data_IF_798460064045
#
_entry.id   IF_798460064045
#
_cell.length_a   1.000
_cell.length_b   1.000
_cell.length_c   1.000
_cell.angle_alpha   90.00
_cell.angle_beta   90.00
_cell.angle_gamma   90.00
#
_symmetry.space_group_name_H-M   'P 1'
#
loop_
_entity.id
_entity.type
_entity.pdbx_description
1 polymer ?
#
# COMPACT_ATOMS: atom_id res chain seq x y z
N UNK A 1 5.02 4.47 -19.02
CA UNK A 1 5.29 3.37 -20.47
C UNK A 1 3.68 3.98 -21.23
N UNK A 2 2.99 4.70 -20.77
CA UNK A 2 2.05 5.65 -21.59
C UNK A 2 2.66 6.50 -22.97
N UNK A 3 4.04 7.05 -22.46
CA UNK A 3 4.63 7.91 -23.40
C UNK A 3 4.96 7.09 -24.71
N UNK A 4 5.34 6.24 -24.88
CA UNK A 4 5.99 5.04 -25.37
C UNK A 4 5.01 5.12 -26.97
N UNK A 5 3.57 5.45 -26.62
CA UNK A 5 2.79 4.96 -28.14
C UNK A 5 2.76 5.36 -28.81
N UNK A 6 3.28 6.81 -29.11
CA UNK A 6 3.39 7.37 -30.40
C UNK A 6 4.56 8.03 -30.19
N UNK A 7 5.71 8.27 -30.30
CA UNK A 7 7.19 7.99 -30.55
C UNK A 7 7.10 8.11 -31.90
N UNK A 8 7.08 8.84 -32.80
CA UNK A 8 8.35 9.39 -33.80
C UNK A 8 9.06 10.28 -33.62
N UNK A 9 9.97 10.21 -34.32
CA UNK A 9 11.35 11.43 -34.41
C UNK A 9 11.44 11.15 -35.57
N UNK A 10 10.74 12.65 -35.85
CA UNK A 10 11.55 13.14 -37.52
C UNK A 10 10.92 12.30 -38.73
N UNK A 11 9.86 11.36 -39.06
CA UNK A 11 9.25 10.07 -39.65
C UNK A 11 9.84 8.84 -39.33
N UNK A 12 10.85 8.69 -38.33
CA UNK A 12 11.13 7.37 -38.14
C UNK A 12 10.45 6.55 -36.69
N UNK A 13 9.38 5.84 -36.43
CA UNK A 13 9.06 5.87 -35.84
C UNK A 13 8.84 4.21 -35.20
N UNK A 14 8.75 3.99 -34.13
CA UNK A 14 8.67 2.19 -33.60
C UNK A 14 7.25 1.23 -34.50
N UNK A 15 7.50 0.26 -34.73
CA UNK A 15 6.27 -0.83 -35.23
C UNK A 15 5.20 -0.69 -34.73
N UNK A 16 4.07 -0.28 -35.82
CA UNK A 16 2.74 -0.23 -35.31
C UNK A 16 2.05 -1.11 -34.62
N UNK A 17 2.60 -2.60 -34.50
CA UNK A 17 1.95 -3.89 -34.00
C UNK A 17 2.35 -3.67 -32.31
N UNK A 18 4.05 -2.84 -32.38
CA UNK A 18 3.98 -2.64 -31.11
C UNK A 18 3.35 -1.44 -30.08
N UNK A 19 2.58 -0.34 -31.04
CA UNK A 19 2.37 0.47 -30.21
C UNK A 19 0.21 0.03 -30.01
N UNK A 20 -0.13 -0.45 -30.54
CA UNK A 20 -1.12 -0.96 -30.16
C UNK A 20 -0.98 -2.03 -28.67
N UNK A 21 -0.34 -2.77 -29.04
CA UNK A 21 0.13 -3.72 -27.82
C UNK A 21 0.15 -2.65 -26.47
N UNK A 22 0.91 -2.08 -26.80
CA UNK A 22 1.30 -1.31 -25.61
C UNK A 22 0.42 -0.14 -24.72
N UNK A 23 -0.79 0.35 -25.88
CA UNK A 23 -2.04 0.80 -25.44
C UNK A 23 -2.90 -0.11 -24.14
N UNK A 24 -3.42 -1.40 -24.95
CA UNK A 24 -4.11 -2.43 -24.43
C UNK A 24 -3.61 -2.65 -22.68
N UNK A 25 -2.37 -2.92 -22.71
CA UNK A 25 -1.32 -3.12 -21.46
C UNK A 25 -1.27 -2.13 -20.49
N UNK A 26 -0.94 -1.29 -21.24
CA UNK A 26 -1.09 0.32 -20.10
C UNK A 26 -2.78 0.50 -19.51
N UNK A 27 -3.47 0.38 -20.46
CA UNK A 27 -5.03 0.76 -20.04
C UNK A 27 -5.68 -0.28 -18.92
N UNK A 28 -4.95 -1.60 -19.16
CA UNK A 28 -5.92 -3.02 -18.46
C UNK A 28 -5.16 -2.48 -17.24
N UNK A 29 -4.00 -2.44 -17.01
CA UNK A 29 -2.65 -2.16 -15.82
C UNK A 29 -3.14 -0.76 -14.77
N UNK A 30 -3.43 0.50 -15.42
CA UNK A 30 -4.01 1.30 -14.64
C UNK A 30 -5.34 1.34 -14.16
N UNK A 31 -6.49 0.40 -14.91
CA UNK A 31 -7.67 0.16 -14.06
C UNK A 31 -7.48 -1.03 -13.27
N UNK A 32 -6.59 -2.27 -12.78
CA UNK A 32 -6.40 -3.00 -11.79
C UNK A 32 -5.70 -1.94 -10.65
N UNK A 33 -4.92 -1.18 -10.88
CA UNK A 33 -3.92 -0.52 -10.19
C UNK A 33 -4.82 0.58 -9.12
N UNK A 34 -5.64 1.30 -10.08
CA UNK A 34 -6.82 2.04 -9.40
C UNK A 34 -7.79 1.13 -8.30
N UNK A 35 -8.09 0.12 -8.71
CA UNK A 35 -9.04 -0.59 -8.19
C UNK A 35 -8.50 -0.82 -6.85
N UNK A 36 -7.50 -1.69 -6.71
CA UNK A 36 -6.67 -2.31 -5.55
C UNK A 36 -5.97 -1.34 -5.08
N UNK A 37 -5.57 -0.68 -5.40
CA UNK A 37 -5.48 0.81 -4.41
C UNK A 37 -6.24 1.12 -3.59
N UNK A 38 -7.72 1.49 -4.34
CA UNK A 38 -8.56 1.72 -3.53
C UNK A 38 -9.21 1.02 -2.26
N UNK A 39 -9.42 -0.05 -3.44
CA UNK A 39 -9.84 -1.21 -2.19
C UNK A 39 -8.93 -1.55 -1.16
N UNK A 40 -7.79 -1.28 -1.34
CA UNK A 40 -6.66 -1.54 0.04
C UNK A 40 -6.84 -0.22 1.00
N UNK A 41 -6.87 0.71 0.48
CA UNK A 41 -6.83 2.29 1.28
C UNK A 41 -8.36 1.90 2.59
N UNK A 42 -9.54 1.44 1.73
CA UNK A 42 -10.46 1.06 2.57
C UNK A 42 -10.68 0.69 3.50
N UNK A 43 -9.60 -0.82 3.01
CA UNK A 43 -9.77 -1.72 4.00
C UNK A 43 -9.02 -1.40 5.11
N UNK A 44 -7.59 -1.08 5.01
CA UNK A 44 -6.51 -0.45 6.07
C UNK A 44 -7.48 0.44 7.11
N UNK A 45 -7.99 1.42 6.40
CA UNK A 45 -9.01 2.19 6.74
C UNK A 45 -9.97 2.27 8.45
N UNK A 46 -10.47 1.06 7.53
CA UNK A 46 -12.04 -0.09 8.58
C UNK A 46 -10.70 -0.73 9.54
N UNK A 47 -9.65 -1.44 9.34
CA UNK A 47 -8.86 -2.31 10.44
C UNK A 47 -8.31 -1.47 11.30
N UNK A 48 -7.77 -0.26 10.79
CA UNK A 48 -7.43 0.78 12.05
C UNK A 48 -8.59 1.46 12.75
N UNK A 49 -9.61 2.17 12.29
CA UNK A 49 -10.51 2.24 13.30
C UNK A 49 -11.32 0.82 14.09
N UNK A 50 -11.28 0.20 13.51
CA UNK A 50 -11.71 -1.10 14.09
C UNK A 50 -10.67 -1.18 15.70
N UNK A 51 -9.80 -1.08 15.24
CA UNK A 51 -8.17 -1.49 16.36
C UNK A 51 -8.67 -0.34 17.23
N UNK A 52 -8.57 0.94 16.76
CA UNK A 52 -8.63 2.18 17.60
C UNK A 52 -10.26 2.44 18.23
N UNK A 53 -11.39 1.46 17.85
CA UNK A 53 -12.50 1.52 18.72
C UNK A 53 -12.26 0.81 20.02
N UNK A 54 -11.64 -0.72 19.47
CA UNK A 54 -11.30 -1.81 20.88
C UNK A 54 -10.38 -0.90 21.91
N UNK A 55 -9.61 -0.42 21.42
CA UNK A 55 -8.66 0.39 22.84
C UNK A 55 -9.75 1.20 22.93
N UNK A 56 -10.62 1.64 22.78
CA UNK A 56 -11.18 3.11 23.58
C UNK A 56 -12.27 2.46 24.19
N UNK A 57 -12.63 1.19 23.76
CA UNK A 57 -13.85 0.62 24.55
C UNK A 57 -12.93 -0.16 25.75
N UNK A 58 -12.01 -0.55 25.84
CA UNK A 58 -11.26 -1.15 26.75
C UNK A 58 -10.85 0.03 27.99
N UNK A 59 -10.34 1.26 27.57
CA UNK A 59 -10.77 2.03 28.54
C UNK A 59 -11.45 2.82 29.06
N UNK A 60 -12.22 2.56 28.45
CA UNK A 60 -13.85 3.15 28.82
C UNK A 60 -14.35 2.12 29.91
N UNK A 61 -14.12 0.93 29.44
CA UNK A 61 -14.57 -0.11 30.24
C UNK A 61 -13.92 -0.29 31.46
N UNK A 62 -13.04 -0.29 31.57
CA UNK A 62 -11.71 -0.22 32.83
C UNK A 62 -12.26 0.90 33.72
N UNK A 63 -12.89 2.03 33.23
CA UNK A 63 -13.47 2.86 33.84
C UNK A 63 -14.57 2.57 34.45
N UNK A 64 -15.79 2.57 33.66
CA UNK A 64 -16.89 2.14 34.03
C UNK A 64 -16.83 1.15 35.29
N UNK A 65 -15.66 -0.34 34.81
CA UNK A 65 -15.89 -1.17 35.93
C UNK A 65 -15.68 -0.45 37.31
N UNK A 66 -14.77 0.58 37.41
CA UNK A 66 -13.83 1.11 38.61
C UNK A 66 -15.51 1.85 39.44
N UNK A 67 -15.83 2.66 38.23
CA UNK A 67 -16.99 3.60 39.00
C UNK A 67 -17.76 2.31 39.37
N UNK A 68 -18.87 1.48 38.70
CA UNK A 68 -19.86 0.51 39.04
C UNK A 68 -19.64 0.37 40.62
N UNK A 69 -18.23 -0.61 40.56
CA UNK A 69 -17.40 -1.12 42.39
C UNK A 69 -17.42 0.39 43.24
N UNK A 70 -17.42 1.23 42.92
CA UNK A 70 -17.40 2.44 43.97
C UNK A 70 -18.98 2.77 44.17
N UNK A 71 -19.35 3.03 43.41
CA UNK A 71 -21.14 3.68 43.59
C UNK A 71 -21.72 2.43 44.11
N UNK A 72 -21.36 1.22 44.06
CA UNK A 72 -22.02 0.25 44.21
C UNK A 72 -21.93 0.36 45.77
N UNK A 73 -20.66 0.39 46.56
CA UNK A 73 -20.04 0.23 47.20
C UNK A 73 -20.81 0.83 47.95
N UNK A 74 -20.47 2.73 47.77
CA UNK A 74 -21.92 3.42 48.49
C UNK A 74 -22.85 3.32 48.14
N UNK A 75 -23.79 2.90 47.33
CA UNK A 75 -25.34 2.34 47.57
C UNK A 75 -25.58 0.63 48.38
N UNK A 76 -24.66 0.05 48.90
CA UNK A 76 -24.73 -1.09 49.25
C UNK A 76 -24.78 -0.68 51.02
N UNK A 77 -23.79 0.37 51.40
CA UNK A 77 -23.67 0.72 52.37
C UNK A 77 -24.83 1.59 52.76
N UNK A 78 -25.42 2.73 52.36
CA UNK A 78 -26.74 3.41 52.18
C UNK A 78 -28.26 2.90 52.04
N UNK A 79 -27.88 1.31 51.55
CA UNK A 79 -29.42 0.29 51.59
C UNK A 79 -30.54 0.79 50.84
N UNK A 80 -29.99 1.76 49.57
CA UNK A 80 -30.32 1.57 48.11
C UNK A 80 -30.64 0.63 47.05
N UNK A 81 -31.65 0.24 47.22
CA UNK A 81 -31.91 -1.70 47.23
C UNK A 81 -32.19 -1.15 45.42
N UNK A 82 -32.85 -0.60 44.63
CA UNK A 82 -33.02 -0.19 43.42
C UNK A 82 -32.11 -0.07 42.54
N UNK A 83 -31.18 0.96 42.80
CA UNK A 83 -29.91 1.40 42.21
C UNK A 83 -28.48 0.28 42.07
N UNK A 84 -28.46 -0.74 43.28
CA UNK A 84 -27.85 -2.03 43.02
C UNK A 84 -28.30 -3.13 41.91
N UNK A 85 -29.50 -2.99 42.02
CA UNK A 85 -29.95 -3.62 41.36
C UNK A 85 -29.72 -3.79 39.47
N UNK A 86 -29.94 -2.44 39.24
CA UNK A 86 -29.62 -1.61 38.08
C UNK A 86 -28.25 -1.90 37.59
N UNK A 87 -26.97 -1.36 38.57
CA UNK A 87 -25.26 -1.71 38.82
C UNK A 87 -25.16 -3.34 38.03
N UNK A 88 -26.24 -4.06 38.78
CA UNK A 88 -25.91 -5.54 38.72
C UNK A 88 -26.20 -5.86 37.35
N UNK A 89 -27.64 -4.82 36.68
CA UNK A 89 -27.84 -5.22 35.73
C UNK A 89 -26.89 -5.15 34.26
N UNK A 90 -26.33 -3.69 34.59
CA UNK A 90 -25.21 -3.09 34.11
C UNK A 90 -23.92 -4.07 33.67
N UNK A 91 -23.52 -4.37 34.67
CA UNK A 91 -22.39 -5.34 35.25
C UNK A 91 -22.38 -6.50 34.02
N UNK A 92 -23.62 -7.51 34.27
CA UNK A 92 -24.37 -8.56 33.47
C UNK A 92 -23.95 -8.26 31.40
N UNK A 93 -24.51 -6.71 31.55
CA UNK A 93 -24.33 -6.49 29.98
C UNK A 93 -23.04 -6.52 29.67
N UNK A 94 -22.18 -5.98 30.36
CA UNK A 94 -20.53 -5.20 30.32
C UNK A 94 -19.76 -7.32 29.61
N UNK A 95 -20.54 -7.78 31.07
CA UNK A 95 -19.46 -9.15 31.24
C UNK A 95 -20.54 -9.89 29.50
N UNK A 96 -21.20 -9.97 29.29
CA UNK A 96 -21.83 -9.78 27.76
C UNK A 96 -21.55 -9.89 26.40
N UNK A 97 -20.66 -8.52 26.36
CA UNK A 97 -19.88 -7.73 25.77
C UNK A 97 -18.84 -7.97 25.16
N UNK A 98 -17.94 -8.70 26.75
CA UNK A 98 -16.57 -8.65 26.74
C UNK A 98 -16.04 -10.13 26.02
N UNK A 99 -17.62 -11.04 26.24
CA UNK A 99 -17.50 -12.23 25.87
C UNK A 99 -17.72 -12.37 24.05
N UNK A 100 -18.95 -11.70 23.74
CA UNK A 100 -18.51 -11.47 22.18
C UNK A 100 -17.35 -11.29 21.34
N UNK A 101 -17.04 -9.68 22.30
CA UNK A 101 -15.58 -9.44 21.60
C UNK A 101 -14.15 -10.16 21.86
N UNK A 102 -14.21 -11.03 22.95
CA UNK A 102 -13.28 -12.25 23.18
C UNK A 102 -13.62 -13.19 22.00
N UNK A 103 -14.87 -13.65 21.35
CA UNK A 103 -14.92 -14.38 20.59
C UNK A 103 -14.43 -13.88 18.72
N UNK A 104 -14.59 -12.33 18.83
CA UNK A 104 -14.34 -12.09 17.64
C UNK A 104 -12.58 -12.25 17.58
N UNK A 105 -11.91 -11.51 18.78
CA UNK A 105 -10.40 -11.57 18.52
C UNK A 105 -9.66 -13.07 18.65
N UNK A 106 -10.83 -13.57 19.14
CA UNK A 106 -10.07 -15.26 18.24
C UNK A 106 -9.84 -15.69 17.18
N UNK A 107 -11.76 -15.47 16.88
CA UNK A 107 -11.75 -15.44 15.36
C UNK A 107 -10.55 -14.82 14.10
N UNK A 108 -10.47 -13.55 14.43
CA UNK A 108 -8.99 -12.75 14.34
C UNK A 108 -7.71 -13.50 14.29
N UNK A 109 -7.48 -14.29 15.52
CA UNK A 109 -6.25 -14.89 15.89
C UNK A 109 -6.33 -15.82 14.72
N UNK A 110 -7.16 -16.52 15.15
CA UNK A 110 -7.20 -17.91 13.86
C UNK A 110 -6.65 -17.59 12.25
N UNK A 111 -7.73 -16.75 11.87
CA UNK A 111 -7.44 -16.35 10.56
C UNK A 111 -6.62 -15.57 10.27
N UNK A 112 -5.48 -14.65 11.10
CA UNK A 112 -3.90 -14.02 10.58
C UNK A 112 -2.57 -15.02 10.75
N UNK A 113 -3.32 -16.45 11.93
CA UNK A 113 -2.60 -17.40 11.66
C UNK A 113 -2.67 -18.17 10.73
N UNK A 114 -4.00 -18.42 9.83
CA UNK A 114 -4.34 -19.19 9.06
C UNK A 114 -3.70 -18.71 7.66
N UNK A 115 -3.79 -17.08 7.78
CA UNK A 115 -3.08 -16.65 6.65
C UNK A 115 -1.79 -16.46 6.79
N UNK A 116 -0.91 -16.36 7.75
CA UNK A 116 0.31 -16.38 8.00
C UNK A 116 1.26 -18.13 6.90
N UNK A 117 0.29 -18.67 7.36
CA UNK A 117 0.74 -20.06 6.91
C UNK A 117 0.92 -19.85 5.29
N UNK A 118 -0.28 -19.47 4.58
CA UNK A 118 -0.69 -19.47 3.49
C UNK A 118 0.28 -18.28 2.67
N UNK A 119 1.00 -17.40 3.39
CA UNK A 119 1.92 -16.45 2.85
C UNK A 119 2.86 -17.58 2.42
N UNK A 120 3.49 -18.35 4.19
CA UNK A 120 4.89 -18.97 4.01
C UNK A 120 4.56 -20.24 2.84
N UNK A 121 3.66 -20.68 2.53
CA UNK A 121 3.61 -21.65 2.00
C UNK A 121 3.64 -20.98 0.02
N UNK A 122 3.33 -19.94 -0.06
CA UNK A 122 3.44 -19.35 -1.31
C UNK A 122 4.80 -18.76 -1.24
N UNK A 123 5.21 -18.47 -0.38
CA UNK A 123 7.30 -18.15 -0.68
C UNK A 123 7.56 -19.32 -1.26
N UNK A 124 7.65 -20.28 -0.55
CA UNK A 124 8.05 -21.88 -0.98
C UNK A 124 7.27 -22.07 -2.43
N UNK A 125 6.52 -21.79 -2.87
CA UNK A 125 5.50 -22.30 -4.18
C UNK A 125 4.96 -20.95 -4.83
N UNK A 126 5.64 -20.74 -5.32
CA UNK A 126 4.56 -19.02 -6.25
C UNK A 126 4.06 -19.21 -7.25
N UNK A 127 4.72 -21.12 -7.86
CA UNK A 127 3.96 -21.21 -9.08
C UNK A 127 3.48 -22.13 -9.02
N UNK A 128 2.52 -22.76 -8.16
CA UNK A 128 1.58 -23.83 -7.82
C UNK A 128 0.13 -23.05 -7.92
N UNK A 129 -0.62 -22.94 -8.35
CA UNK A 129 -1.55 -22.46 -8.41
C UNK A 129 -2.16 -22.46 -7.05
N UNK A 130 -2.21 -21.55 -6.51
CA UNK A 130 -2.75 -20.69 -4.80
C UNK A 130 -3.81 -19.68 -4.93
N UNK A 131 -4.30 -19.39 -3.96
CA UNK A 131 -5.35 -18.26 -3.88
C UNK A 131 -4.65 -16.99 -4.33
N UNK A 132 -3.55 -16.75 -3.78
CA UNK A 132 -2.66 -15.66 -3.73
C UNK A 132 -2.44 -15.32 -5.29
N UNK A 133 -2.36 -16.55 -6.47
CA UNK A 133 -1.36 -16.61 -7.57
C UNK A 133 -3.14 -16.09 -9.18
N UNK A 134 -4.07 -15.63 -8.38
CA UNK A 134 -5.55 -15.27 -8.89
C UNK A 134 -5.53 -13.74 -9.17
N UNK A 135 -4.25 -13.23 -7.32
CA UNK A 135 -4.30 -11.73 -7.24
C UNK A 135 -2.37 -11.15 -7.55
N UNK A 136 -2.00 -12.10 -7.94
CA UNK A 136 -0.59 -11.44 -8.17
C UNK A 136 0.07 -12.25 -9.24
N UNK A 137 -0.18 -12.56 -10.26
CA UNK A 137 -0.14 -13.53 -11.53
C UNK A 137 1.90 -13.12 -11.50
N UNK A 138 2.46 -14.52 -11.18
CA UNK A 138 3.90 -14.44 -11.17
C UNK A 138 4.07 -14.78 -12.57
N UNK A 139 5.01 -14.30 -13.44
CA UNK A 139 5.76 -14.78 -14.41
C UNK A 139 6.82 -15.63 -13.96
N UNK A 140 7.19 -16.38 -14.46
CA UNK A 140 8.20 -17.55 -14.71
C UNK A 140 9.77 -16.53 -14.79
N UNK A 141 10.84 -17.18 -14.24
CA UNK A 141 12.35 -16.65 -14.49
C UNK A 141 12.68 -16.54 -16.37
N UNK A 142 12.19 -17.20 -16.62
CA UNK A 142 12.95 -17.47 -18.04
C UNK A 142 12.22 -15.85 -18.92
N UNK A 143 10.64 -16.04 -18.73
CA UNK A 143 9.81 -14.42 -19.52
C UNK A 143 10.40 -13.59 -19.12
N UNK A 144 10.49 -13.88 -17.53
CA UNK A 144 11.21 -11.99 -16.80
C UNK A 144 12.16 -11.75 -17.60
N UNK A 145 13.52 -12.69 -17.40
CA UNK A 145 14.90 -12.56 -18.51
C UNK A 145 14.44 -12.18 -19.88
N UNK A 146 13.35 -12.72 -20.58
CA UNK A 146 13.16 -12.20 -21.99
C UNK A 146 12.57 -11.02 -22.27
N UNK A 147 11.51 -10.58 -21.28
CA UNK A 147 11.22 -9.27 -20.96
C UNK A 147 11.88 -8.00 -21.08
N UNK A 148 12.87 -8.48 -19.38
CA UNK A 148 13.69 -7.38 -19.28
C UNK A 148 14.48 -7.16 -20.78
N UNK A 149 15.27 -8.27 -21.50
CA UNK A 149 15.91 -8.06 -22.40
C UNK A 149 15.28 -7.61 -23.85
N UNK A 150 13.68 -7.59 -24.20
CA UNK A 150 13.18 -7.06 -24.51
C UNK A 150 12.58 -5.42 -24.40
N UNK A 151 12.71 -4.96 -23.20
CA UNK A 151 13.13 -3.77 -22.98
C UNK A 151 14.57 -2.88 -22.65
N UNK A 152 15.70 -4.17 -23.05
CA UNK A 152 16.62 -3.17 -23.16
C UNK A 152 16.62 -2.80 -24.87
N UNK A 153 16.58 -4.09 -25.67
CA UNK A 153 15.77 -4.04 -26.76
C UNK A 153 15.67 -2.43 -27.31
N UNK A 154 14.28 -2.26 -27.09
CA UNK A 154 13.34 -0.97 -27.22
C UNK A 154 14.43 0.19 -26.64
N UNK A 155 14.79 0.01 -26.00
CA UNK A 155 15.54 1.25 -24.89
C UNK A 155 17.16 2.04 -26.26
N UNK A 156 17.64 0.67 -26.49
CA UNK A 156 18.74 0.69 -27.53
C UNK A 156 18.28 0.75 -28.61
N UNK A 157 17.37 0.88 -29.52
CA UNK A 157 16.75 1.09 -30.71
C UNK A 157 16.42 2.91 -30.27
N UNK A 158 15.73 2.88 -29.32
CA UNK A 158 15.05 4.41 -29.40
C UNK A 158 16.53 5.27 -29.41
N UNK A 159 17.33 5.09 -28.29
CA UNK A 159 18.77 6.00 -28.08
C UNK A 159 19.45 5.64 -29.72
N UNK A 160 19.85 4.42 -30.78
CA UNK A 160 19.84 5.12 -32.18
C UNK A 160 18.75 5.52 -32.73
N UNK A 161 17.56 5.64 -32.68
CA UNK A 161 16.72 6.43 -33.60
C UNK A 161 16.83 7.64 -33.46
N UNK A 162 17.44 8.34 -31.83
CA UNK A 162 17.88 9.41 -31.69
C UNK A 162 19.21 10.19 -32.36
N UNK A 163 20.08 9.14 -31.81
CA UNK A 163 21.78 9.46 -32.63
C UNK A 163 21.61 9.56 -34.22
N UNK A 164 20.92 8.51 -34.99
CA UNK A 164 20.71 8.81 -36.42
C UNK A 164 20.13 10.32 -36.78
N UNK A 165 18.91 10.57 -36.09
CA UNK A 165 18.90 12.12 -36.28
C UNK A 165 19.99 12.88 -36.27
N UNK A 166 20.54 12.87 -35.08
CA UNK A 166 21.74 13.86 -34.58
C UNK A 166 23.03 14.09 -35.66
N UNK A 167 23.34 12.43 -36.46
CA UNK A 167 24.34 12.69 -37.24
C UNK A 167 23.64 12.73 -38.91
N UNK A 168 22.86 12.01 -38.63
CA UNK A 168 22.29 12.39 -40.08
C UNK A 168 21.01 13.71 -40.88
N UNK A 169 20.69 14.10 -39.41
CA UNK A 169 20.09 15.49 -39.77
C UNK A 169 20.73 16.83 -39.28
N UNK A 170 21.25 16.41 -38.03
CA UNK A 170 21.69 17.82 -36.96
C UNK A 170 23.47 18.17 -37.77
N UNK A 171 23.75 17.07 -37.42
CA UNK A 171 25.49 17.45 -37.58
C UNK A 171 25.97 16.93 -39.06
N UNK A 172 24.71 16.36 -40.00
CA UNK A 172 25.08 16.30 -41.12
C UNK A 172 25.30 17.48 -42.06
N UNK A 173 26.65 17.79 -42.94
CA UNK A 173 26.72 19.22 -44.25
C UNK A 173 26.21 18.59 -45.39
N UNK A 174 24.63 19.29 -45.81
CA UNK A 174 24.33 19.12 -46.40
C UNK A 174 24.97 20.20 -47.96
N UNK A 175 25.39 19.82 -48.62
CA UNK A 175 25.99 20.71 -50.04
C UNK A 175 25.61 20.15 -51.32
N UNK A 176 23.90 20.04 -51.57
CA UNK A 176 23.74 19.79 -52.62
C UNK A 176 22.82 20.30 -53.31
N UNK A 177 22.88 21.09 -54.92
CA UNK A 177 22.60 21.84 -55.05
C UNK A 177 20.92 21.13 -55.56
N UNK A 178 20.51 19.85 -55.37
CA UNK A 178 19.88 18.91 -56.09
C UNK A 178 18.91 18.04 -55.52
N UNK A 179 19.49 18.55 -53.82
CA UNK A 179 18.52 17.63 -52.90
C UNK A 179 17.21 18.02 -52.53
N UNK A 180 16.06 17.32 -52.42
CA UNK A 180 14.49 18.01 -51.60
C UNK A 180 14.47 19.13 -50.75
N UNK A 181 14.41 20.01 -50.70
CA UNK A 181 14.04 21.68 -49.96
C UNK A 181 13.93 20.92 -48.33
N UNK A 182 13.24 19.60 -48.00
CA UNK A 182 13.33 19.37 -46.73
C UNK A 182 14.82 18.70 -46.14
N UNK A 183 15.61 19.24 -47.11
CA UNK A 183 16.83 18.54 -46.47
C UNK A 183 18.19 19.49 -46.33
N UNK A 184 17.97 20.38 -47.14
CA UNK A 184 18.60 21.81 -47.27
C UNK A 184 18.80 23.10 -46.10
N UNK A 185 19.32 22.29 -44.83
CA UNK A 185 18.81 23.10 -43.83
C UNK A 185 20.45 23.72 -43.41
N UNK A 186 20.48 25.71 -43.48
CA UNK A 186 22.01 25.87 -43.38
C UNK A 186 22.16 25.88 -41.92
N UNK A 187 22.58 25.00 -40.93
CA UNK A 187 23.01 24.75 -39.37
C UNK A 187 24.38 25.07 -39.28
N UNK A 188 23.69 26.23 -38.91
CA UNK A 188 25.14 27.12 -38.19
C UNK A 188 25.15 26.95 -36.48
N UNK A 189 25.92 26.45 -36.35
CA UNK A 189 26.75 26.31 -34.47
C UNK A 189 27.25 24.80 -34.18
N UNK A 190 27.84 24.49 -33.45
CA UNK A 190 28.87 23.63 -32.64
C UNK A 190 28.30 22.19 -32.97
N UNK A 191 28.90 21.13 -33.03
CA UNK A 191 27.85 19.69 -33.27
C UNK A 191 27.40 19.34 -32.10
N UNK A 192 26.24 18.86 -32.62
CA UNK A 192 25.59 18.55 -31.04
C UNK A 192 25.99 17.33 -30.71
N UNK A 193 26.13 16.86 -29.33
CA UNK A 193 26.26 15.89 -28.72
C UNK A 193 25.64 14.57 -29.00
N UNK A 194 25.94 13.47 -28.89
CA UNK A 194 25.61 12.10 -29.17
C UNK A 194 24.06 11.51 -28.14
N UNK A 195 23.58 10.98 -28.12
CA UNK A 195 22.82 10.40 -27.06
C UNK A 195 23.85 9.18 -26.81
N UNK A 196 24.11 8.87 -25.11
CA UNK A 196 24.56 8.11 -24.36
C UNK A 196 23.69 6.81 -24.81
N UNK A 197 24.09 5.67 -25.76
CA UNK A 197 23.35 4.41 -25.18
C UNK A 197 24.02 3.60 -24.41
N UNK A 198 23.14 3.14 -23.42
CA UNK A 198 23.35 2.50 -22.10
C UNK A 198 23.81 0.80 -22.62
N UNK A 199 23.25 0.51 -23.80
CA UNK A 199 23.82 -1.13 -23.89
C UNK A 199 24.70 -1.01 -25.07
N UNK A 200 25.18 -2.12 -24.85
CA UNK A 200 26.25 -2.89 -26.36
C UNK A 200 24.80 -3.81 -27.43
N UNK A 201 25.66 -3.63 -28.51
CA UNK A 201 24.93 -4.68 -29.59
C UNK A 201 23.59 -6.16 -29.24
N UNK A 202 25.08 -6.34 -28.25
CA UNK A 202 24.11 -7.31 -27.22
C UNK A 202 23.23 -7.49 -26.07
N UNK A 203 23.21 -6.45 -26.03
CA UNK A 203 21.96 -5.71 -24.81
C UNK A 203 22.75 -5.64 -23.02
N UNK A 204 24.38 -5.68 -23.41
CA UNK A 204 25.44 -5.91 -22.10
C UNK A 204 25.41 -4.03 -21.70
N UNK A 205 25.19 -3.84 -20.43
CA UNK A 205 25.61 -2.84 -19.95
C UNK A 205 27.28 -1.95 -20.06
N UNK A 206 26.54 -1.07 -21.02
CA UNK A 206 27.99 -0.27 -21.24
C UNK A 206 28.73 1.16 -20.40
N UNK A 207 29.51 1.84 -19.88
CA UNK A 207 29.59 3.48 -19.86
C UNK A 207 29.64 4.22 -21.26
N UNK A 208 29.11 4.75 -20.83
CA UNK A 208 28.82 5.94 -22.18
C UNK A 208 30.18 6.92 -22.41
N UNK A 209 30.33 6.84 -23.47
CA UNK A 209 32.03 7.42 -24.18
C UNK A 209 31.72 8.88 -23.57
N UNK A 210 33.27 9.78 -23.54
CA UNK A 210 33.40 10.74 -23.33
C UNK A 210 32.68 11.67 -24.61
N UNK A 211 32.36 12.88 -24.66
CA UNK A 211 31.49 13.22 -25.70
C UNK A 211 29.55 12.73 -25.84
N UNK A 212 29.31 11.86 -25.52
CA UNK A 212 28.14 11.23 -24.92
C UNK A 212 27.09 11.90 -23.75
N UNK A 213 26.19 12.36 -24.00
CA UNK A 213 25.35 13.37 -22.90
C UNK A 213 24.52 11.97 -22.50
N UNK A 214 24.25 12.07 -21.52
CA UNK A 214 22.98 10.68 -20.56
C UNK A 214 21.69 11.01 -20.65
N UNK A 215 20.81 10.12 -21.14
CA UNK A 215 19.40 10.51 -21.11
C UNK A 215 18.65 11.26 -19.65
N UNK A 216 19.66 12.03 -18.97
CA UNK A 216 19.15 12.77 -17.77
C UNK A 216 19.01 14.34 -18.48
N UNK A 217 20.70 14.44 -18.81
CA UNK A 217 21.49 15.22 -19.31
C UNK A 217 21.07 16.00 -20.24
N UNK A 218 20.81 15.09 -21.34
CA UNK A 218 20.56 15.09 -22.65
C UNK A 218 19.23 16.20 -22.92
N UNK A 219 18.08 16.66 -22.49
CA UNK A 219 16.90 17.76 -23.03
C UNK A 219 17.63 18.85 -22.39
N UNK A 220 18.52 18.62 -21.47
CA UNK A 220 19.37 20.50 -20.95
C UNK A 220 20.41 20.68 -22.04
N UNK A 221 21.79 19.60 -22.42
CA UNK A 221 22.61 19.92 -23.10
C UNK A 221 21.53 20.59 -24.45
N UNK A 222 21.08 19.72 -24.85
CA UNK A 222 20.39 20.03 -26.58
C UNK A 222 19.57 21.61 -26.68
N UNK A 223 19.10 22.06 -25.64
CA UNK A 223 18.76 23.30 -25.29
C UNK A 223 19.06 24.32 -25.90
N UNK A 224 20.82 24.08 -26.04
CA UNK A 224 21.31 25.16 -26.30
C UNK A 224 21.78 24.83 -27.48
N UNK A 225 21.60 24.31 -28.97
CA UNK A 225 21.34 23.99 -29.30
C UNK A 225 20.00 24.35 -30.09
N UNK A 226 18.56 24.68 -30.01
CA UNK A 226 17.60 25.34 -30.56
C UNK A 226 17.68 26.57 -31.33
N UNK A 227 17.74 26.39 -32.68
CA UNK A 227 17.45 27.95 -33.72
C UNK A 227 15.76 28.29 -33.12
N UNK A 228 15.52 29.29 -33.90
CA UNK A 228 14.30 30.00 -34.02
C UNK A 228 14.01 29.62 -34.95
N UNK A 229 13.02 28.80 -35.61
CA UNK A 229 12.65 28.18 -36.34
C UNK A 229 11.10 29.19 -37.57
N UNK A 230 11.13 29.59 -38.92
CA UNK A 230 10.43 30.20 -39.22
C UNK A 230 9.60 29.60 -40.30
N UNK A 231 8.52 28.81 -40.37
CA UNK A 231 7.72 27.80 -41.48
C UNK A 231 7.75 28.24 -42.60
N UNK A 232 8.23 27.42 -43.45
CA UNK A 232 8.42 27.67 -45.06
C UNK A 232 7.89 26.22 -45.45
N UNK A 233 6.78 26.68 -46.40
CA UNK A 233 5.90 25.42 -46.87
C UNK A 233 5.50 24.55 -46.41
N UNK A 234 5.04 24.41 -44.96
CA UNK A 234 4.83 23.53 -43.55
C UNK A 234 5.61 22.70 -42.62
N UNK A 235 7.23 23.12 -43.42
CA UNK A 235 8.30 22.52 -42.66
C UNK A 235 9.13 23.83 -41.82
N UNK A 236 9.59 23.32 -40.38
CA UNK A 236 10.26 24.27 -39.23
C UNK A 236 11.72 24.39 -40.38
N UNK A 237 11.93 25.61 -40.57
CA UNK A 237 13.59 26.06 -40.53
C UNK A 237 14.20 26.83 -40.20
N UNK A 238 15.43 26.75 -39.66
CA UNK A 238 15.78 27.59 -38.35
C UNK A 238 16.73 28.66 -39.25
N UNK A 239 15.92 29.87 -38.50
CA UNK A 239 16.56 31.52 -39.46
C UNK A 239 17.72 31.73 -38.40
N UNK A 240 17.74 31.05 -36.92
CA UNK A 240 18.73 31.68 -36.03
C UNK A 240 19.83 30.74 -36.31
N UNK A 241 21.24 30.69 -35.37
CA UNK A 241 22.44 30.00 -35.00
C UNK A 241 21.54 28.67 -34.28
N UNK A 242 21.69 27.71 -34.66
CA UNK A 242 21.32 26.29 -34.01
C UNK A 242 20.98 25.18 -35.09
N UNK A 243 20.82 23.86 -34.53
CA UNK A 243 21.20 23.02 -35.13
C UNK A 243 19.66 21.82 -35.36
N UNK A 244 18.84 22.51 -34.20
CA UNK A 244 17.48 21.54 -34.36
C UNK A 244 16.03 22.49 -34.16
N UNK A 245 15.57 22.60 -34.73
CA UNK A 245 14.06 22.80 -34.64
C UNK A 245 13.34 22.80 -33.19
N UNK A 246 12.26 23.12 -32.70
CA UNK A 246 11.97 23.29 -32.02
C UNK A 246 10.56 22.07 -31.93
N UNK A 247 10.29 21.42 -32.85
CA UNK A 247 9.55 20.20 -33.33
C UNK A 247 10.55 19.51 -33.19
N UNK A 248 11.88 19.12 -33.66
CA UNK A 248 12.60 18.37 -33.40
C UNK A 248 13.20 18.01 -32.04
N UNK A 249 13.51 19.13 -31.69
CA UNK A 249 13.94 19.10 -30.42
C UNK A 249 12.98 18.31 -29.18
N UNK A 250 11.37 18.95 -29.26
CA UNK A 250 10.46 18.17 -28.23
C UNK A 250 10.32 16.73 -28.78
N UNK A 251 10.51 16.18 -30.09
CA UNK A 251 10.47 14.70 -30.11
C UNK A 251 11.55 14.10 -29.80
N UNK A 252 12.84 14.13 -29.84
CA UNK A 252 14.42 14.01 -29.15
C UNK A 252 13.83 13.76 -27.78
N UNK A 253 13.32 14.64 -27.50
CA UNK A 253 13.65 14.95 -25.56
C UNK A 253 12.47 13.59 -24.80
N UNK A 254 11.06 13.93 -26.01
CA UNK A 254 10.24 13.06 -25.64
C UNK A 254 10.55 11.20 -25.84
N UNK A 255 11.62 10.80 -26.43
CA UNK A 255 12.00 9.86 -26.97
C UNK A 255 13.08 9.54 -25.95
N UNK A 256 13.68 10.14 -25.09
CA UNK A 256 15.03 10.75 -24.14
C UNK A 256 14.21 10.11 -23.19
N UNK A 257 13.30 10.93 -22.30
CA UNK A 257 13.11 10.98 -21.44
C UNK A 257 11.94 9.22 -20.86
N UNK A 258 11.63 8.58 -22.90
CA UNK A 258 10.96 7.50 -22.68
C UNK A 258 12.24 6.09 -22.39
N UNK A 259 13.27 6.60 -22.95
CA UNK A 259 14.49 5.67 -22.85
C UNK A 259 14.99 6.03 -21.67
N UNK A 260 15.03 6.97 -20.78
CA UNK A 260 15.26 6.76 -19.14
C UNK A 260 14.06 6.07 -18.39
N UNK A 261 12.84 6.07 -18.89
CA UNK A 261 12.32 5.73 -17.70
C UNK A 261 12.18 4.43 -17.95
N UNK A 262 12.31 3.53 -18.90
CA UNK A 262 12.31 2.41 -19.48
C UNK A 262 13.73 1.48 -18.50
N UNK A 263 14.39 2.42 -18.99
CA UNK A 263 15.74 2.74 -18.36
C UNK A 263 16.18 2.12 -16.90
N UNK A 264 15.18 3.13 -15.96
CA UNK A 264 15.73 2.80 -14.48
C UNK A 264 14.14 2.61 -14.02
N UNK A 265 13.00 1.95 -14.90
CA UNK A 265 12.26 1.38 -13.59
C UNK A 265 11.80 -0.01 -14.67
N UNK A 266 12.27 -0.41 -15.73
CA UNK A 266 12.38 -1.95 -16.11
C UNK A 266 12.98 -2.75 -15.19
N UNK A 267 14.00 -2.65 -14.44
CA UNK A 267 14.68 -4.02 -13.48
C UNK A 267 13.82 -4.02 -12.34
N UNK A 268 12.75 -2.75 -11.88
CA UNK A 268 11.91 -3.05 -10.72
C UNK A 268 10.99 -3.78 -11.23
N UNK A 269 10.29 -2.84 -12.33
CA UNK A 269 8.95 -3.69 -12.84
C UNK A 269 8.95 -5.91 -13.31
N UNK A 270 10.11 -5.43 -13.54
CA UNK A 270 10.64 -7.32 -13.66
C UNK A 270 10.79 -8.09 -12.26
N UNK A 271 11.56 -7.59 -11.52
CA UNK A 271 11.49 -7.97 -9.85
C UNK A 271 10.17 -8.00 -9.47
N UNK A 272 9.02 -7.09 -9.70
CA UNK A 272 7.62 -7.53 -9.28
C UNK A 272 7.04 -8.39 -10.74
N UNK A 273 7.17 -8.57 -11.42
CA UNK A 273 6.31 -9.50 -12.13
C UNK A 273 6.55 -10.66 -11.73
N UNK A 274 8.08 -11.18 -11.50
CA UNK A 274 9.00 -12.50 -11.15
C UNK A 274 8.42 -13.23 -10.12
N UNK A 275 7.48 -11.95 -8.49
CA UNK A 275 7.12 -11.97 -7.44
C UNK A 275 8.78 -12.18 -6.95
N UNK A 276 9.98 -12.01 -7.01
CA UNK A 276 10.75 -11.60 -6.16
C UNK A 276 10.55 -10.72 -5.07
N UNK A 277 9.88 -9.60 -5.32
CA UNK A 277 9.69 -8.22 -4.51
C UNK A 277 8.41 -9.00 -3.62
N UNK A 278 7.79 -9.76 -3.95
CA UNK A 278 6.81 -10.20 -2.75
C UNK A 278 7.03 -11.27 -2.10
N UNK A 279 7.49 -12.13 -3.18
CA UNK A 279 8.19 -12.97 -1.73
C UNK A 279 9.17 -12.80 -0.36
N UNK A 280 10.25 -11.68 -0.73
CA UNK A 280 11.03 -11.01 -0.10
C UNK A 280 10.39 -10.70 0.79
N UNK A 281 8.83 -10.05 0.74
CA UNK A 281 8.24 -9.07 1.79
C UNK A 281 7.15 -10.22 2.34
N UNK A 282 6.77 -11.24 1.85
CA UNK A 282 5.85 -12.00 2.56
C UNK A 282 6.79 -13.20 3.46
N UNK A 283 7.95 -13.06 2.98
CA UNK A 283 9.51 -14.10 3.67
C UNK A 283 9.51 -13.05 5.01
N UNK A 284 9.57 -11.51 4.86
CA UNK A 284 9.76 -11.03 6.08
C UNK A 284 8.72 -11.16 6.99
N UNK A 285 7.38 -10.89 6.08
CA UNK A 285 6.04 -10.81 7.14
C UNK A 285 6.01 -12.22 8.21
N UNK A 286 6.16 -13.29 7.33
CA UNK A 286 6.26 -14.92 8.03
C UNK A 286 7.69 -14.74 8.76
N UNK A 287 8.44 -14.08 8.86
CA UNK A 287 9.68 -14.77 9.85
C UNK A 287 9.23 -13.42 10.95
N UNK A 288 8.97 -12.04 10.98
CA UNK A 288 9.32 -11.25 11.79
C UNK A 288 7.86 -10.50 12.90
N UNK A 289 6.36 -10.68 11.89
CA UNK A 289 5.78 -9.94 12.13
C UNK A 289 4.24 -10.96 12.23
N UNK A 290 4.58 -12.19 11.64
CA UNK A 290 3.19 -13.61 11.94
C UNK A 290 3.49 -13.20 13.20
N UNK A 291 4.75 -14.19 13.55
CA UNK A 291 5.22 -14.53 15.33
C UNK A 291 4.79 -13.07 16.33
N UNK A 292 4.94 -12.31 16.36
CA UNK A 292 4.43 -11.14 16.70
C UNK A 292 2.89 -10.79 16.89
N UNK A 293 2.29 -11.25 15.50
CA UNK A 293 0.82 -11.31 16.00
C UNK A 293 0.33 -12.10 16.34
N UNK A 294 1.00 -13.44 16.39
CA UNK A 294 0.47 -14.46 17.13
C UNK A 294 0.40 -14.08 18.78
N UNK A 295 1.46 -13.47 19.27
CA UNK A 295 2.10 -13.32 20.65
C UNK A 295 0.88 -12.34 20.94
N UNK A 296 0.45 -11.40 20.41
CA UNK A 296 -0.12 -10.01 20.60
C UNK A 296 -1.50 -10.07 20.43
N UNK A 297 -1.84 -11.21 19.51
CA UNK A 297 -3.19 -11.68 19.40
C UNK A 297 -3.93 -12.60 20.90
N UNK A 298 -2.92 -13.36 20.98
CA UNK A 298 -2.72 -14.37 21.84
C UNK A 298 -3.20 -14.05 23.25
N UNK A 299 -2.37 -12.93 23.35
CA UNK A 299 -2.35 -12.01 24.97
C UNK A 299 -3.34 -11.15 24.96
N UNK A 300 -3.99 -10.50 23.86
CA UNK A 300 -5.26 -10.20 23.91
C UNK A 300 -6.57 -10.78 24.32
N UNK A 301 -7.04 -11.99 23.95
CA UNK A 301 -8.18 -12.76 23.98
C UNK A 301 -7.83 -13.73 25.20
N UNK A 302 -6.34 -13.63 26.15
CA UNK A 302 -6.25 -14.23 27.27
C UNK A 302 -6.58 -13.09 28.26
N UNK A 303 -6.23 -11.73 27.88
CA UNK A 303 -7.07 -10.51 28.74
C UNK A 303 -7.77 -10.51 28.69
N UNK A 304 -8.38 -10.84 27.47
CA UNK A 304 -10.27 -10.48 27.95
C UNK A 304 -10.83 -11.42 28.93
N UNK A 305 -10.58 -12.85 28.54
CA UNK A 305 -10.71 -14.10 29.40
C UNK A 305 -10.67 -13.71 30.82
N UNK A 306 -9.51 -13.79 31.30
CA UNK A 306 -9.42 -13.06 32.53
C UNK A 306 -10.22 -11.97 33.16
N UNK A 307 -9.81 -10.68 32.47
CA UNK A 307 -10.70 -9.55 32.65
C UNK A 307 -12.64 -10.00 32.94
N UNK A 308 -13.00 -10.86 32.11
CA UNK A 308 -14.84 -11.13 32.51
C UNK A 308 -14.36 -12.40 33.36
N UNK A 309 -13.70 -13.12 33.42
CA UNK A 309 -13.84 -14.16 34.33
C UNK A 309 -13.75 -12.88 36.32
N UNK A 310 -12.61 -11.98 35.86
CA UNK A 310 -12.95 -11.20 37.32
C UNK A 310 -14.13 -10.83 37.36
N UNK A 311 -14.70 -10.02 36.44
CA UNK A 311 -15.70 -9.06 36.54
C UNK A 311 -16.87 -10.19 37.43
N UNK A 312 -17.22 -11.56 36.51
CA UNK A 312 -18.13 -12.22 37.21
C UNK A 312 -17.81 -12.64 38.59
N UNK A 313 -16.76 -13.02 39.19
CA UNK A 313 -16.18 -12.87 40.70
C UNK A 313 -16.23 -12.02 41.16
N UNK A 314 -16.25 -10.83 41.13
CA UNK A 314 -16.32 -9.47 41.52
C UNK A 314 -18.04 -9.20 41.81
N UNK A 315 -19.06 -9.85 41.09
CA UNK A 315 -20.05 -9.55 41.14
C UNK A 315 -20.86 -10.80 41.72
N UNK A 316 -20.51 -11.59 41.90
CA UNK A 316 -20.94 -13.40 43.03
C UNK A 316 -20.26 -12.52 44.26
N UNK A 317 -19.43 -12.89 44.37
CA UNK A 317 -19.16 -11.83 45.56
C UNK A 317 -20.05 -10.43 46.08
N UNK A 318 -19.96 -9.75 45.64
CA UNK A 318 -20.75 -8.75 45.75
C UNK A 318 -22.65 -9.78 45.72
N UNK A 319 -22.97 -9.77 45.20
CA UNK A 319 -24.62 -10.32 45.23
C UNK A 319 -23.88 -11.21 46.45
N UNK A 320 -23.34 -12.21 46.80
CA UNK A 320 -23.48 -12.69 48.35
C UNK A 320 -23.38 -11.81 49.67
N UNK A 321 -22.22 -10.87 49.75
CA UNK A 321 -22.06 -9.79 50.48
C UNK A 321 -23.17 -8.98 50.71
N UNK A 322 -24.50 -8.32 49.71
CA UNK A 322 -25.36 -8.01 49.40
C UNK A 322 -26.75 -8.90 50.56
N UNK A 323 -26.61 -10.34 49.84
CA UNK A 323 -27.58 -10.91 50.48
C UNK A 323 -27.41 -11.24 51.85
N UNK A 324 -25.94 -11.85 52.33
CA UNK A 324 -25.79 -11.71 53.62
C UNK A 324 -26.39 -10.12 54.93
N UNK A 325 -25.77 -9.57 54.18
CA UNK A 325 -26.03 -8.35 55.00
C UNK A 325 -27.78 -8.08 54.82
N UNK A 326 -28.34 -8.58 54.03
CA UNK A 326 -29.63 -8.20 54.35
C UNK A 326 -30.02 -9.18 55.27
N UNK A 327 -29.88 -10.91 55.18
CA UNK A 327 -30.29 -11.72 56.29
C UNK A 327 -29.78 -11.58 57.51
N UNK A 328 -28.71 -10.77 57.96
CA UNK A 328 -28.51 -10.31 59.08
C UNK A 328 -29.39 -9.21 59.56
N UNK A 329 -29.20 -7.98 58.59
CA UNK A 329 -30.71 -7.16 59.18
C UNK A 329 -32.52 -7.50 59.39
N UNK A 330 -32.93 -8.75 58.43
CA UNK A 330 -34.02 -9.37 58.76
C UNK A 330 -34.09 -10.14 60.40
N UNK A 331 -33.01 -10.81 60.27
CA UNK A 331 -32.64 -11.23 61.78
C UNK A 331 -32.62 -10.60 62.97
N UNK A 332 -31.77 -9.33 62.89
CA UNK A 332 -32.04 -8.56 64.01
C UNK A 332 -33.47 -7.76 64.02
N UNK A 333 -34.35 -7.79 62.90
CA UNK A 333 -35.29 -7.23 62.98
C UNK A 333 -36.49 -8.06 64.04
N UNK A 334 -36.20 -9.26 63.30
CA UNK A 334 -37.23 -10.41 64.24
C UNK A 334 -36.67 -10.82 65.60
N UNK A 335 -35.30 -11.16 65.94
CA UNK A 335 -35.44 -10.60 67.36
C UNK A 335 -36.09 -9.24 68.19
N UNK A 336 -35.84 -8.22 67.55
CA UNK A 336 -36.82 -7.21 67.98
C UNK A 336 -37.78 -7.24 68.16
N UNK A 337 -38.70 -7.48 67.37
CA UNK A 337 -40.22 -7.73 67.42
C UNK A 337 -40.31 -9.02 68.38
N UNK A 338 -39.33 -10.21 68.41
CA UNK A 338 -39.86 -10.75 69.74
C UNK A 338 -39.56 -10.94 70.72
N UNK A 339 -38.71 -9.36 71.33
CA UNK A 339 -38.21 -9.29 72.53
C UNK A 339 -39.26 -7.99 72.83
N UNK A 340 -40.12 -7.43 71.71
CA UNK A 340 -41.11 -6.00 71.58
C UNK A 340 -42.52 -6.86 72.49
N UNK A 341 -42.18 -8.49 71.55
CA UNK A 341 -43.90 -8.60 72.09
C UNK A 341 -43.68 -9.40 73.56
N UNK A 342 -42.42 -9.87 74.02
CA UNK A 342 -42.32 -10.44 75.15
C UNK A 342 -42.36 -9.65 76.23
N UNK A 343 -41.82 -8.63 76.01
CA UNK A 343 -41.84 -7.18 77.20
C UNK A 343 -43.45 -6.58 76.80
N UNK A 344 -44.50 -6.62 75.99
CA UNK A 344 -46.03 -6.54 75.99
C UNK A 344 -46.44 -7.43 76.91
N UNK A 345 -46.24 -8.58 77.17
CA UNK A 345 -46.99 -9.63 77.64
C UNK A 345 -46.73 -9.87 79.21
N UNK A 346 -44.99 -9.31 79.47
CA UNK A 346 -45.00 -9.02 80.94
C UNK A 346 -45.65 -8.01 81.79
N UNK A 347 -46.21 -6.77 80.98
CA UNK A 347 -46.83 -6.01 81.02
C UNK A 347 -47.97 -5.74 81.21
N UNK A 348 -48.83 -7.13 80.96
CA UNK A 348 -50.18 -7.17 81.17
C UNK A 348 -50.56 -8.11 82.37
N UNK A 349 -49.54 -8.63 83.08
CA UNK A 349 -49.54 -9.79 84.11
C UNK A 349 -49.51 -8.10 85.22
#
# INVERSE_FOLDING_TARGET
MAGAKSLGVHQVFLPAELQAKIGDTVKAVTISSDELSSRTSLNLKNIDNFLKSVRIDLIIGSAVMLLLVFLGFLFSILGLQFLVYCLVLIGWILIAGAFILCGVLLLLHNVAGDTCVAMDEWVLKPHIATAIDDILPCIDAATATESLTRSKEVTSELAKVVNDVIVNVSNAKFHSPIAPASSNYNQSGPLMPMLCNPYESDFRDRKCLPGEVSFEDAPKVWKGFICNANVISGQEICSTVGRITPSIYREMTAATSTSQNLYQFTPFLINVANCSFEREIFSLIGTDLCPELERHSKGMYCSFTVFSASMILSLIFWMVYVRERRHRWYSKQFIAREGQAAQAEENKL
#
